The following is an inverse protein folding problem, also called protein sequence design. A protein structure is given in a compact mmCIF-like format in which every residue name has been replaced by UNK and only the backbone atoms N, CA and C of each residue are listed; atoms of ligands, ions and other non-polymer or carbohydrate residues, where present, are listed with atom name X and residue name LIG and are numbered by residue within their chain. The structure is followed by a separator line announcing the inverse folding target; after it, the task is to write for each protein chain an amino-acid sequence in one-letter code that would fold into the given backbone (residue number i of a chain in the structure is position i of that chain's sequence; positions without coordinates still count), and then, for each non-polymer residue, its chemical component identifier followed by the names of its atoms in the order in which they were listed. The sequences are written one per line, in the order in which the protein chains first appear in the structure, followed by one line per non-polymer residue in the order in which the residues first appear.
data_IF_743865240379
#
_entry.id   IF_743865240379
#
_cell.length_a   1.000
_cell.length_b   1.000
_cell.length_c   1.000
_cell.angle_alpha   90.00
_cell.angle_beta   90.00
_cell.angle_gamma   90.00
#
_symmetry.space_group_name_H-M   'P 1'
#
loop_
_entity.id
_entity.type
_entity.pdbx_description
1 polymer ?
#
# COMPACT_ATOMS: atom_id res chain seq x y z
N UNK A 1 4.89 -17.76 -23.56
CA UNK A 1 4.31 -18.72 -24.58
C UNK A 1 3.23 -17.94 -25.01
N UNK A 2 2.80 -18.36 -26.62
CA UNK A 2 2.16 -17.71 -26.87
C UNK A 2 0.72 -18.00 -26.48
N UNK A 3 -0.47 -17.00 -26.43
CA UNK A 3 -1.80 -17.55 -25.53
C UNK A 3 -2.21 -16.69 -24.91
N UNK A 4 -3.82 -16.89 -24.36
CA UNK A 4 -4.58 -15.73 -22.91
C UNK A 4 -4.74 -16.92 -22.33
N UNK A 5 -4.62 -16.22 -20.87
CA UNK A 5 -5.95 -17.26 -19.73
C UNK A 5 -4.34 -17.52 -19.01
N UNK A 6 -3.16 -16.42 -18.78
CA UNK A 6 -2.71 -16.95 -17.31
C UNK A 6 -3.10 -15.64 -16.39
N UNK A 7 -2.83 -16.17 -15.04
CA UNK A 7 -3.55 -15.92 -13.74
C UNK A 7 -2.34 -15.18 -12.99
N UNK A 8 -0.77 -15.62 -12.85
CA UNK A 8 0.69 -15.35 -12.79
C UNK A 8 1.41 -15.86 -13.47
N UNK A 9 2.67 -14.49 -13.62
CA UNK A 9 3.95 -15.04 -13.48
C UNK A 9 4.71 -14.84 -12.76
N UNK A 10 6.04 -15.93 -12.46
CA UNK A 10 6.93 -15.61 -11.79
C UNK A 10 8.01 -15.60 -12.55
N UNK A 11 8.84 -14.70 -12.66
CA UNK A 11 10.39 -14.30 -12.72
C UNK A 11 11.19 -14.66 -12.10
N UNK A 12 12.56 -15.81 -12.50
CA UNK A 12 13.71 -15.76 -11.90
C UNK A 12 14.71 -15.73 -12.59
N UNK A 13 15.76 -15.84 -12.44
CA UNK A 13 17.15 -15.21 -13.27
C UNK A 13 17.52 -15.53 -14.54
N UNK A 14 16.97 -16.77 -14.54
CA UNK A 14 17.46 -17.68 -15.81
C UNK A 14 15.94 -17.91 -16.33
N UNK A 15 15.20 -18.59 -15.74
CA UNK A 15 13.03 -18.74 -16.01
C UNK A 15 12.81 -17.68 -15.72
N UNK A 16 11.26 -17.99 -16.37
CA UNK A 16 10.22 -17.70 -16.20
C UNK A 16 9.03 -18.79 -16.15
N UNK A 17 8.11 -18.73 -15.18
CA UNK A 17 6.84 -19.61 -15.34
C UNK A 17 6.02 -18.84 -15.31
N UNK A 18 4.93 -19.63 -15.77
CA UNK A 18 3.63 -18.79 -15.94
C UNK A 18 2.38 -19.86 -15.28
N UNK A 19 1.62 -18.92 -14.56
CA UNK A 19 0.51 -19.96 -14.16
C UNK A 19 -0.76 -19.89 -15.18
N UNK A 20 -1.15 -21.19 -15.51
CA UNK A 20 -2.61 -20.83 -16.55
C UNK A 20 -3.84 -20.60 -15.65
N UNK A 21 -4.65 -20.45 -16.01
CA UNK A 21 -6.02 -20.02 -15.96
C UNK A 21 -6.77 -21.97 -15.13
N UNK A 22 -6.62 -22.59 -15.77
CA UNK A 22 -6.69 -23.58 -15.67
C UNK A 22 -5.93 -24.63 -14.37
N UNK A 23 -4.85 -24.13 -14.48
CA UNK A 23 -4.09 -24.37 -12.59
C UNK A 23 -2.98 -24.95 -13.12
N UNK A 24 -2.51 -25.64 -14.63
CA UNK A 24 -0.99 -25.82 -14.94
C UNK A 24 -0.08 -24.67 -15.00
N UNK A 25 1.04 -25.33 -15.56
CA UNK A 25 2.55 -24.66 -15.26
C UNK A 25 2.79 -24.92 -16.59
N UNK A 26 3.59 -23.06 -17.37
CA UNK A 26 4.20 -23.37 -18.06
C UNK A 26 5.55 -22.68 -18.03
N UNK A 27 6.79 -23.46 -18.66
CA UNK A 27 7.92 -22.53 -18.39
C UNK A 27 8.64 -22.13 -19.23
N UNK A 28 9.92 -21.23 -19.32
CA UNK A 28 10.78 -20.43 -20.56
C UNK A 28 11.77 -20.14 -19.76
N UNK A 29 12.99 -20.51 -20.76
CA UNK A 29 13.96 -19.89 -20.54
C UNK A 29 14.96 -20.78 -20.45
N UNK A 30 16.07 -20.82 -19.71
CA UNK A 30 17.51 -21.75 -19.36
C UNK A 30 17.05 -22.46 -18.72
N UNK A 31 17.13 -23.85 -18.56
CA UNK A 31 16.99 -25.42 -18.71
C UNK A 31 17.94 -26.11 -17.96
N UNK A 32 19.36 -25.74 -17.87
CA UNK A 32 20.19 -27.24 -17.38
C UNK A 32 20.07 -27.51 -16.50
N UNK A 33 19.37 -27.15 -15.12
CA UNK A 33 18.84 -27.76 -14.29
C UNK A 33 17.60 -28.22 -13.89
N UNK A 34 16.71 -28.21 -14.89
CA UNK A 34 15.69 -29.22 -15.24
C UNK A 34 14.26 -28.26 -14.53
N UNK A 35 14.76 -26.86 -14.44
CA UNK A 35 13.95 -25.89 -14.00
C UNK A 35 12.99 -25.61 -14.81
N UNK A 36 12.57 -26.01 -15.70
CA UNK A 36 11.75 -25.78 -17.01
C UNK A 36 10.81 -27.10 -17.49
N UNK A 37 12.06 -28.01 -17.50
CA UNK A 37 11.15 -28.98 -18.07
C UNK A 37 10.65 -30.34 -16.98
N UNK A 38 11.53 -29.70 -15.85
CA UNK A 38 10.98 -30.80 -14.89
C UNK A 38 9.72 -29.99 -13.68
N UNK A 39 9.06 -29.05 -14.35
CA UNK A 39 7.70 -28.54 -13.85
C UNK A 39 7.22 -29.29 -14.14
N UNK A 40 6.36 -29.92 -12.70
CA UNK A 40 4.56 -30.58 -12.25
C UNK A 40 3.88 -30.31 -13.92
N UNK A 41 3.71 -31.55 -14.38
CA UNK A 41 2.55 -31.34 -15.58
C UNK A 41 1.48 -31.36 -14.69
N UNK A 42 0.51 -30.96 -15.41
CA UNK A 42 -0.87 -31.06 -15.29
C UNK A 42 -1.41 -29.42 -14.82
N UNK A 43 -2.96 -29.62 -14.51
CA UNK A 43 -3.38 -28.42 -13.43
C UNK A 43 -3.28 -28.69 -11.70
N UNK A 44 -3.59 -27.97 -10.71
CA UNK A 44 -3.61 -28.65 -9.63
C UNK A 44 -2.73 -27.50 -9.29
N UNK A 45 -2.64 -26.00 -9.53
CA UNK A 45 -1.74 -25.17 -8.75
C UNK A 45 -2.48 -24.18 -8.87
N UNK A 46 -2.12 -23.37 -7.77
CA UNK A 46 -2.66 -22.12 -7.28
C UNK A 46 -2.10 -20.60 -7.27
N UNK A 47 -0.40 -21.12 -7.47
CA UNK A 47 0.42 -20.14 -6.93
C UNK A 47 1.66 -20.97 -7.52
N UNK A 48 2.48 -19.52 -7.94
CA UNK A 48 3.91 -20.18 -8.91
C UNK A 48 4.85 -19.18 -8.14
N UNK A 49 6.48 -19.75 -7.86
CA UNK A 49 7.57 -18.89 -7.92
C UNK A 49 8.55 -19.46 -8.32
N UNK A 50 9.43 -18.91 -8.88
CA UNK A 50 10.67 -19.35 -9.45
C UNK A 50 11.97 -18.03 -9.41
N UNK A 51 12.92 -19.12 -8.97
CA UNK A 51 14.17 -18.83 -8.30
C UNK A 51 15.21 -18.85 -9.04
N UNK A 52 16.88 -18.30 -8.75
CA UNK A 52 17.55 -18.70 -10.07
C UNK A 52 17.70 -19.95 -11.03
N UNK A 53 17.48 -21.17 -10.02
CA UNK A 53 17.86 -22.37 -10.69
C UNK A 53 16.23 -23.58 -10.48
N UNK A 54 15.74 -22.73 -10.01
CA UNK A 54 14.62 -23.98 -9.53
C UNK A 54 12.95 -23.37 -10.05
N UNK A 55 12.28 -24.04 -9.20
CA UNK A 55 10.59 -23.83 -9.49
C UNK A 55 9.91 -23.76 -8.23
N UNK A 56 9.19 -23.35 -7.48
CA UNK A 56 8.04 -23.77 -6.17
C UNK A 56 6.18 -23.83 -7.00
N UNK A 57 5.89 -24.27 -6.94
CA UNK A 57 4.55 -24.27 -6.88
C UNK A 57 3.52 -24.70 -5.64
N UNK A 58 2.76 -23.88 -5.26
CA UNK A 58 1.44 -24.29 -4.38
C UNK A 58 0.36 -24.46 -4.94
N UNK A 59 0.10 -26.40 -4.09
CA UNK A 59 -1.28 -26.53 -5.08
C UNK A 59 -2.26 -26.31 -4.04
N UNK A 60 -3.47 -26.42 -4.81
CA UNK A 60 -4.69 -25.65 -4.43
C UNK A 60 -5.12 -26.79 -2.96
N UNK A 61 -4.54 -27.51 -2.85
CA UNK A 61 -4.54 -28.57 -1.71
C UNK A 61 -4.03 -27.98 -0.32
N UNK A 62 -2.63 -27.21 -0.29
CA UNK A 62 -2.24 -26.40 0.31
C UNK A 62 -0.53 -26.87 0.75
N UNK A 63 -0.55 -27.95 -0.05
CA UNK A 63 0.53 -28.95 -0.42
C UNK A 63 1.80 -27.82 -1.14
N UNK A 64 3.06 -28.06 -1.56
CA UNK A 64 4.12 -27.37 -1.89
C UNK A 64 5.05 -28.40 -2.72
N UNK A 65 5.47 -27.94 -3.82
CA UNK A 65 6.54 -28.51 -4.54
C UNK A 65 7.00 -28.17 -5.21
N UNK A 66 8.63 -28.04 -4.89
CA UNK A 66 10.10 -27.61 -5.90
C UNK A 66 10.10 -28.88 -6.74
N UNK A 67 11.02 -28.22 -8.13
CA UNK A 67 11.77 -28.86 -9.38
C UNK A 67 13.36 -27.83 -9.31
N UNK A 68 14.19 -28.49 -9.93
CA UNK A 68 15.18 -27.87 -11.05
C UNK A 68 16.63 -28.26 -9.51
N UNK A 69 17.35 -27.27 -9.71
CA UNK A 69 18.47 -27.89 -9.03
C UNK A 69 18.29 -27.91 -7.66
N UNK A 70 19.17 -28.39 -7.08
CA UNK A 70 19.07 -28.94 -5.50
C UNK A 70 20.24 -29.03 -4.67
N UNK A 71 21.35 -28.12 -5.36
CA UNK A 71 22.79 -27.79 -4.68
C UNK A 71 22.61 -27.54 -2.93
N UNK A 72 21.88 -27.12 -2.54
CA UNK A 72 21.68 -27.13 -0.91
C UNK A 72 20.21 -27.38 -0.16
N UNK A 73 19.76 -28.14 -0.63
CA UNK A 73 18.29 -28.87 -0.64
C UNK A 73 16.92 -27.72 -1.02
N UNK A 74 16.93 -26.98 -2.06
CA UNK A 74 15.85 -26.22 -2.51
C UNK A 74 14.74 -26.90 -2.69
N UNK A 75 15.05 -27.87 -2.70
CA UNK A 75 14.19 -29.06 -3.73
C UNK A 75 13.98 -30.16 -2.72
N UNK A 76 14.88 -30.90 -2.07
CA UNK A 76 14.88 -32.11 -1.16
C UNK A 76 14.53 -31.72 0.17
N UNK A 77 14.65 -30.35 0.39
CA UNK A 77 14.27 -29.97 1.74
C UNK A 77 12.86 -29.17 1.76
N UNK A 78 12.01 -28.72 0.34
CA UNK A 78 10.73 -28.39 0.73
C UNK A 78 10.00 -29.23 1.51
N UNK A 79 9.10 -27.87 2.72
CA UNK A 79 8.13 -28.78 3.67
C UNK A 79 7.24 -29.67 3.37
N UNK A 80 7.31 -30.79 4.08
CA UNK A 80 6.15 -31.99 3.82
C UNK A 80 4.60 -30.70 4.57
N UNK A 81 3.81 -31.38 4.27
CA UNK A 81 2.07 -31.16 4.96
C UNK A 81 1.16 -30.11 3.86
N UNK A 82 0.38 -29.70 4.44
CA UNK A 82 -0.58 -28.62 3.82
C UNK A 82 -0.81 -27.78 4.52
N UNK A 83 -1.43 -27.03 4.31
CA UNK A 83 -2.18 -25.40 5.16
C UNK A 83 -1.33 -23.93 4.39
N UNK A 84 -0.27 -24.16 3.42
CA UNK A 84 0.58 -22.86 2.86
C UNK A 84 -0.71 -22.39 1.98
N UNK A 85 -0.44 -21.03 2.29
CA UNK A 85 -1.11 -20.26 1.69
C UNK A 85 -0.47 -19.12 0.72
N UNK A 86 0.82 -18.88 0.77
CA UNK A 86 1.62 -18.34 -0.25
C UNK A 86 3.27 -18.70 -0.39
N UNK A 87 3.74 -18.87 -1.26
CA UNK A 87 5.15 -19.18 -1.96
C UNK A 87 5.66 -18.10 -2.27
N UNK A 88 6.89 -18.15 -1.72
CA UNK A 88 7.96 -16.74 -2.95
C UNK A 88 9.37 -17.15 -2.53
N UNK A 89 9.99 -17.09 -3.81
CA UNK A 89 11.87 -18.00 -3.49
C UNK A 89 12.94 -16.35 -4.00
N UNK A 90 13.71 -16.52 -3.01
CA UNK A 90 15.21 -15.44 -3.46
C UNK A 90 16.20 -16.56 -4.73
N UNK A 91 17.20 -16.34 -4.52
CA UNK A 91 18.01 -16.44 -5.62
C UNK A 91 18.09 -18.04 -5.50
N UNK A 92 18.16 -18.73 -4.30
CA UNK A 92 18.66 -19.74 -3.90
C UNK A 92 18.27 -20.59 -2.70
N UNK A 93 17.51 -19.74 -1.95
CA UNK A 93 15.93 -19.98 -1.22
C UNK A 93 14.63 -19.42 -1.39
N UNK A 94 13.42 -20.62 -0.69
CA UNK A 94 12.41 -20.45 -1.04
C UNK A 94 11.76 -20.41 0.73
N UNK A 95 10.87 -19.99 0.39
CA UNK A 95 9.64 -19.68 1.74
C UNK A 95 8.56 -20.05 1.60
N UNK A 96 7.67 -20.37 2.61
CA UNK A 96 5.97 -21.03 2.42
C UNK A 96 5.74 -19.83 3.23
N UNK A 97 4.31 -18.80 3.42
CA UNK A 97 3.50 -18.55 4.11
C UNK A 97 2.14 -19.66 4.76
N UNK A 98 1.98 -20.09 6.20
CA UNK A 98 1.02 -20.60 6.69
C UNK A 98 -0.25 -19.97 7.08
N UNK A 99 -1.27 -20.36 6.53
CA UNK A 99 -2.67 -19.99 7.19
C UNK A 99 -2.99 -19.63 8.40
N UNK A 100 -1.83 -19.73 9.52
CA UNK A 100 -1.78 -19.01 10.88
C UNK A 100 -0.68 -17.82 11.34
N UNK A 101 -0.24 -17.54 9.84
CA UNK A 101 0.56 -16.38 9.74
C UNK A 101 2.02 -16.88 10.65
N UNK A 102 2.60 -18.30 10.17
CA UNK A 102 3.89 -18.26 10.14
C UNK A 102 4.23 -18.63 9.15
N UNK A 103 5.86 -18.58 9.25
CA UNK A 103 6.20 -18.67 8.01
C UNK A 103 8.10 -19.83 8.12
N UNK A 104 7.79 -20.46 6.90
CA UNK A 104 9.02 -21.92 6.99
C UNK A 104 10.19 -21.21 5.74
N UNK A 105 11.19 -21.50 6.06
CA UNK A 105 12.24 -20.98 4.92
C UNK A 105 13.30 -22.20 4.53
N UNK A 106 13.59 -22.13 3.39
CA UNK A 106 14.29 -23.69 2.95
C UNK A 106 15.08 -23.40 1.73
N UNK A 107 16.65 -23.99 1.74
CA UNK A 107 17.25 -23.79 0.89
C UNK A 107 18.70 -23.29 0.61
N UNK A 108 19.18 -22.53 0.64
CA UNK A 108 21.02 -21.90 1.06
C UNK A 108 20.55 -21.17 2.01
N UNK A 109 21.59 -20.91 3.12
CA UNK A 109 21.40 -20.23 4.05
C UNK A 109 23.00 -19.38 4.61
N UNK A 110 23.29 -18.82 3.43
CA UNK A 110 24.75 -18.11 3.14
C UNK A 110 24.70 -17.07 4.36
N UNK A 111 23.59 -16.57 4.47
CA UNK A 111 23.55 -15.26 4.79
C UNK A 111 21.97 -15.17 5.97
N UNK A 112 22.08 -16.26 6.74
CA UNK A 112 20.67 -16.17 7.15
C UNK A 112 19.15 -16.00 6.84
N UNK A 113 19.58 -16.32 5.75
CA UNK A 113 17.97 -16.51 4.69
C UNK A 113 17.20 -17.55 5.14
N UNK A 114 17.51 -18.28 5.99
CA UNK A 114 16.94 -19.84 6.60
C UNK A 114 16.92 -19.74 7.94
N UNK A 115 17.99 -19.76 8.32
CA UNK A 115 18.29 -19.75 9.88
C UNK A 115 17.52 -18.31 10.74
N UNK A 116 17.29 -17.18 9.84
CA UNK A 116 17.54 -15.99 10.63
C UNK A 116 15.86 -15.81 10.58
N UNK A 117 14.79 -16.65 9.82
CA UNK A 117 13.78 -16.72 9.51
C UNK A 117 12.64 -16.60 11.20
N UNK A 118 11.58 -15.11 10.87
CA UNK A 118 11.21 -15.43 11.86
C UNK A 118 10.26 -16.33 12.90
N UNK A 119 10.65 -16.47 13.71
CA UNK A 119 9.58 -17.65 14.73
C UNK A 119 7.73 -17.22 15.02
N UNK A 120 8.37 -15.99 14.92
CA UNK A 120 6.62 -15.50 15.49
C UNK A 120 5.40 -15.69 14.19
N UNK A 121 4.49 -15.38 14.34
CA UNK A 121 3.47 -15.21 13.51
C UNK A 121 2.85 -14.23 13.31
N UNK A 122 1.53 -14.30 12.48
CA UNK A 122 1.12 -12.73 12.44
C UNK A 122 1.41 -11.95 11.01
N UNK A 123 2.17 -12.81 9.87
CA UNK A 123 2.27 -12.30 8.66
C UNK A 123 1.38 -12.88 7.54
N UNK A 124 1.33 -11.47 6.85
CA UNK A 124 -0.13 -12.04 5.77
C UNK A 124 1.15 -11.84 4.17
N UNK A 125 1.92 -11.64 4.26
CA UNK A 125 2.39 -11.60 2.42
C UNK A 125 4.03 -11.80 3.46
N UNK A 126 4.86 -12.72 1.87
CA UNK A 126 6.38 -12.99 1.82
C UNK A 126 6.86 -12.22 0.40
N UNK A 127 7.98 -11.94 0.48
CA UNK A 127 8.82 -11.88 -0.42
C UNK A 127 10.02 -11.90 -0.85
N UNK A 128 10.71 -12.71 -2.06
CA UNK A 128 12.08 -13.32 -1.57
C UNK A 128 12.70 -12.13 -2.60
N UNK A 129 13.94 -11.86 -1.74
CA UNK A 129 15.28 -10.67 -2.55
C UNK A 129 16.41 -11.99 -2.87
N UNK A 130 17.45 -11.49 -3.59
CA UNK A 130 18.20 -12.23 -3.94
C UNK A 130 18.90 -13.10 -2.72
N UNK A 131 19.19 -12.71 -2.11
CA UNK A 131 19.79 -13.46 -0.61
C UNK A 131 19.25 -13.08 0.66
N UNK A 132 18.06 -12.20 0.68
CA UNK A 132 17.37 -11.38 1.27
C UNK A 132 15.76 -12.06 1.49
N UNK A 133 15.19 -11.80 2.51
CA UNK A 133 13.73 -11.70 2.71
C UNK A 133 12.75 -11.22 3.39
N UNK A 134 12.03 -10.67 3.12
CA UNK A 134 10.65 -9.61 3.42
C UNK A 134 9.22 -10.91 4.05
N UNK A 135 8.91 -10.17 5.19
CA UNK A 135 7.48 -10.71 5.33
C UNK A 135 6.61 -8.90 6.23
N UNK A 136 5.52 -9.01 5.68
CA UNK A 136 4.63 -8.00 6.13
C UNK A 136 3.57 -8.63 7.09
N UNK A 137 3.88 -7.80 8.16
CA UNK A 137 2.35 -8.12 9.21
C UNK A 137 1.61 -7.73 8.89
N UNK A 138 0.30 -8.06 9.76
CA UNK A 138 -1.51 -7.46 9.79
C UNK A 138 -1.21 -6.25 10.49
N UNK A 139 -0.34 -5.84 11.28
CA UNK A 139 -0.59 -4.19 11.47
C UNK A 139 0.27 -3.48 10.16
N UNK A 140 0.60 -3.92 9.53
CA UNK A 140 1.69 -3.59 8.36
C UNK A 140 2.75 -2.35 8.49
N UNK A 141 3.77 -3.43 9.47
CA UNK A 141 4.99 -3.15 9.42
C UNK A 141 5.67 -4.48 8.72
N UNK A 142 6.66 -4.33 8.39
CA UNK A 142 7.79 -5.20 7.89
C UNK A 142 8.97 -5.64 8.48
N UNK A 143 9.13 -6.86 7.97
CA UNK A 143 10.42 -8.14 9.00
C UNK A 143 11.01 -8.13 7.53
N UNK A 144 12.69 -7.93 8.07
CA UNK A 144 13.41 -8.19 6.81
C UNK A 144 14.71 -9.28 7.66
N UNK A 145 14.60 -10.22 6.81
CA UNK A 145 16.41 -10.87 7.10
C UNK A 145 17.45 -11.38 6.06
N UNK A 146 17.84 -11.88 6.38
CA UNK A 146 19.41 -12.32 5.24
C UNK A 146 20.35 -11.31 5.20
N UNK A 147 20.93 -11.47 3.62
CA UNK A 147 22.05 -10.76 3.48
C UNK A 147 21.70 -8.72 3.55
N UNK A 148 22.44 -8.07 3.80
CA UNK A 148 21.99 -6.83 4.29
C UNK A 148 23.40 -5.77 3.46
N UNK A 149 24.30 -6.37 3.31
CA UNK A 149 25.51 -5.43 2.77
C UNK A 149 25.31 -3.94 2.19
N UNK A 150 24.13 -4.08 1.70
CA UNK A 150 23.39 -2.54 0.95
C UNK A 150 21.85 -2.07 1.26
N UNK A 151 22.48 -2.74 2.83
CA UNK A 151 21.00 -1.82 3.66
C UNK A 151 19.96 -2.54 3.38
N UNK A 152 19.21 -3.17 2.28
CA UNK A 152 18.01 -4.04 2.28
C UNK A 152 17.34 -4.44 3.15
N UNK A 153 17.60 -4.66 4.29
CA UNK A 153 16.85 -5.39 5.66
C UNK A 153 17.19 -4.50 6.48
N UNK A 154 18.04 -3.61 7.28
CA UNK A 154 18.52 -2.58 8.27
C UNK A 154 17.67 -1.34 7.92
N UNK A 155 18.02 -1.15 6.40
CA UNK A 155 17.55 0.89 6.55
C UNK A 155 16.07 0.68 5.78
N UNK A 156 15.37 -0.66 6.46
CA UNK A 156 13.61 -0.76 6.41
C UNK A 156 12.96 0.38 7.28
N UNK A 157 11.91 1.26 6.59
CA UNK A 157 10.98 1.99 7.40
C UNK A 157 10.76 1.61 8.54
N UNK A 158 11.25 2.16 9.74
CA UNK A 158 10.63 2.01 11.32
C UNK A 158 8.67 2.30 11.17
N UNK A 159 7.86 2.80 9.90
CA UNK A 159 6.56 3.05 10.45
C UNK A 159 5.78 1.79 9.84
N UNK A 160 4.59 1.85 10.19
CA UNK A 160 3.49 0.84 10.01
C UNK A 160 2.55 1.54 8.70
N UNK A 161 1.56 0.55 8.31
CA UNK A 161 0.69 0.57 7.61
C UNK A 161 0.99 0.24 5.88
N UNK A 162 2.10 -0.48 5.89
CA UNK A 162 2.40 -0.94 4.50
C UNK A 162 1.28 -2.00 3.95
N UNK A 163 0.86 -1.97 2.64
CA UNK A 163 -0.58 -3.12 2.57
C UNK A 163 0.73 -4.40 1.49
N UNK A 164 1.84 -3.72 0.86
CA UNK A 164 2.35 -5.06 -0.06
C UNK A 164 3.75 -4.90 0.36
N UNK A 165 4.65 -5.92 -0.21
CA UNK A 165 6.24 -6.30 0.09
C UNK A 165 6.53 -6.11 -1.36
N UNK A 166 8.02 -6.11 -1.80
CA UNK A 166 8.77 -7.03 -2.85
C UNK A 166 9.98 -7.09 -2.59
N UNK A 167 10.72 -8.00 -3.02
CA UNK A 167 12.43 -7.56 -2.95
C UNK A 167 12.70 -8.10 -4.55
N UNK A 168 13.96 -7.22 -4.54
CA UNK A 168 14.81 -7.36 -6.29
C UNK A 168 16.12 -7.83 -5.25
N UNK A 169 17.34 -7.93 -6.32
CA UNK A 169 18.49 -8.47 -6.24
C UNK A 169 19.46 -7.81 -4.54
N UNK A 170 19.08 -7.03 -4.92
CA UNK A 170 19.89 -6.30 -3.40
C UNK A 170 19.07 -4.89 -3.42
N UNK A 171 17.83 -5.01 -3.45
CA UNK A 171 16.87 -4.29 -3.10
C UNK A 171 15.56 -4.34 -2.12
N UNK A 172 14.58 -3.63 -1.30
CA UNK A 172 13.32 -3.92 -0.86
C UNK A 172 12.20 -2.89 -1.51
N UNK A 173 11.42 -3.48 -1.25
CA UNK A 173 10.06 -1.87 -1.63
C UNK A 173 9.04 -2.56 -0.75
N UNK A 174 8.30 -1.49 -0.70
CA UNK A 174 6.74 -1.74 0.49
C UNK A 174 6.07 0.06 -0.38
N UNK A 175 4.84 -0.95 -0.51
CA UNK A 175 4.04 -0.18 -0.98
C UNK A 175 2.87 0.18 0.33
N UNK A 176 2.78 1.53 0.72
CA UNK A 176 1.48 2.01 1.57
C UNK A 176 0.78 2.80 1.09
N UNK A 177 -0.67 1.91 1.49
CA UNK A 177 -1.89 3.40 0.99
C UNK A 177 -1.39 4.32 1.41
N UNK A 178 -1.73 5.72 1.04
CA UNK A 178 -1.89 6.64 1.86
C UNK A 178 -2.96 6.86 1.82
N UNK A 179 -3.94 6.59 2.94
CA UNK A 179 -5.45 6.70 3.46
C UNK A 179 -4.75 8.74 3.73
N UNK A 180 -5.34 9.82 2.91
CA UNK A 180 -5.06 10.58 2.99
C UNK A 180 -5.97 10.88 4.28
N UNK A 181 -5.63 12.15 5.91
CA UNK A 181 -5.74 12.28 6.79
C UNK A 181 -7.32 12.74 6.59
N UNK A 182 -8.07 13.26 5.05
CA UNK A 182 -9.10 13.22 5.26
C UNK A 182 -9.98 12.17 4.46
N UNK A 183 -10.95 11.60 5.16
CA UNK A 183 -11.54 10.76 4.01
C UNK A 183 -12.78 11.58 2.96
N UNK A 184 -12.65 11.64 1.79
CA UNK A 184 -14.08 12.54 1.31
C UNK A 184 -14.99 11.89 1.19
N UNK A 185 -16.13 12.39 1.65
CA UNK A 185 -17.53 12.02 1.47
C UNK A 185 -18.18 12.95 0.52
N UNK A 186 -18.67 12.67 -1.10
CA UNK A 186 -19.30 13.76 -1.28
C UNK A 186 -18.62 14.19 -3.16
N UNK A 187 -19.41 14.24 -3.50
CA UNK A 187 -19.30 14.82 -5.14
C UNK A 187 -19.28 16.21 -5.02
N UNK A 188 -18.35 16.99 -5.34
CA UNK A 188 -18.59 18.61 -5.32
C UNK A 188 -19.73 18.57 -6.62
N UNK A 189 -21.02 19.44 -6.40
CA UNK A 189 -21.75 19.88 -7.50
C UNK A 189 -21.21 20.92 -8.11
N UNK A 190 -21.10 21.15 -9.16
CA UNK A 190 -20.39 21.94 -10.36
C UNK A 190 -20.24 23.64 -10.30
N UNK A 191 -19.40 24.08 -10.65
CA UNK A 191 -18.90 25.16 -11.42
C UNK A 191 -17.74 25.67 -12.61
N UNK A 192 -18.23 25.42 -13.94
CA UNK A 192 -17.21 25.09 -14.47
C UNK A 192 -15.75 25.46 -14.62
N UNK A 193 -14.82 24.98 -13.74
CA UNK A 193 -13.67 24.61 -13.41
C UNK A 193 -13.29 23.52 -12.94
N UNK A 194 -13.82 22.13 -13.52
CA UNK A 194 -13.13 21.04 -12.56
C UNK A 194 -13.68 20.17 -11.39
N UNK A 195 -13.80 19.46 -10.71
CA UNK A 195 -14.16 19.36 -9.29
C UNK A 195 -12.70 19.62 -8.70
N UNK A 196 -12.59 20.82 -7.53
CA UNK A 196 -11.46 21.29 -7.01
C UNK A 196 -11.04 19.80 -6.28
N UNK A 197 -9.68 19.35 -6.57
CA UNK A 197 -9.07 18.64 -5.88
C UNK A 197 -8.42 18.91 -4.45
N UNK A 198 -8.41 18.34 -3.35
CA UNK A 198 -8.05 19.12 -2.28
C UNK A 198 -6.55 17.98 -2.11
N UNK A 199 -5.85 18.84 -1.80
CA UNK A 199 -4.35 18.70 -1.63
C UNK A 199 -4.07 18.90 -0.43
N UNK A 200 -3.93 17.70 0.38
CA UNK A 200 -3.63 18.51 1.79
C UNK A 200 -3.41 17.28 2.31
N UNK A 201 -1.87 17.29 3.39
CA UNK A 201 -1.51 16.22 4.22
C UNK A 201 -1.02 17.25 5.25
N UNK A 202 -0.97 16.22 6.44
CA UNK A 202 -0.51 16.37 7.74
C UNK A 202 -1.18 16.32 8.97
N UNK A 203 -0.52 16.27 9.89
CA UNK A 203 -1.22 15.26 11.29
C UNK A 203 -1.43 16.69 12.12
N UNK A 204 -3.25 16.79 12.66
CA UNK A 204 -3.60 18.09 13.57
C UNK A 204 -3.26 17.87 14.63
N UNK A 205 -1.79 18.14 15.06
CA UNK A 205 -1.44 18.33 16.32
C UNK A 205 -1.14 19.03 16.67
N UNK A 206 -1.18 20.02 18.34
CA UNK A 206 -0.85 21.00 18.93
C UNK A 206 0.34 21.82 18.11
N UNK A 207 0.47 22.94 17.76
CA UNK A 207 1.54 23.53 16.79
C UNK A 207 1.30 23.03 15.76
N UNK A 208 1.15 22.32 15.02
CA UNK A 208 1.21 22.03 13.10
C UNK A 208 0.40 23.25 12.92
N UNK A 209 0.68 23.38 11.64
CA UNK A 209 0.27 24.79 10.91
C UNK A 209 0.23 23.84 9.72
N UNK A 210 -1.27 23.77 9.22
CA UNK A 210 -1.74 22.85 7.85
C UNK A 210 -2.14 23.65 7.06
N UNK A 211 -1.68 23.57 5.71
CA UNK A 211 -2.77 24.31 4.46
C UNK A 211 -3.41 22.75 3.92
N UNK A 212 -4.33 23.70 3.53
CA UNK A 212 -5.51 22.99 2.73
C UNK A 212 -5.21 24.36 1.45
N UNK A 213 -5.17 22.81 0.08
CA UNK A 213 -4.70 23.48 -1.34
C UNK A 213 -6.07 23.25 -2.10
N UNK A 214 -6.77 24.33 -2.14
CA UNK A 214 -8.02 24.63 -3.50
C UNK A 214 -7.25 24.65 -4.91
N UNK A 215 -7.12 23.46 -5.28
CA UNK A 215 -6.53 23.47 -6.91
C UNK A 215 -7.82 23.43 -7.77
N UNK A 216 -7.97 24.35 -8.60
CA UNK A 216 -8.95 24.74 -9.87
C UNK A 216 -10.50 25.39 -9.57
N UNK A 217 -9.95 26.39 -8.62
CA UNK A 217 -11.23 27.79 -8.50
C UNK A 217 -10.67 28.83 -8.97
N UNK A 218 -11.51 29.74 -9.60
CA UNK A 218 -11.41 30.60 -10.71
C UNK A 218 -10.43 32.46 -10.25
N UNK A 219 -9.35 32.69 -10.35
CA UNK A 219 -8.13 33.28 -10.05
C UNK A 219 -9.04 34.78 -9.27
N UNK A 220 -8.98 35.09 -8.57
CA UNK A 220 -9.53 36.21 -7.88
C UNK A 220 -11.06 35.61 -7.18
N UNK A 221 -11.49 35.11 -6.61
CA UNK A 221 -12.82 34.52 -6.48
C UNK A 221 -12.40 34.83 -4.88
N UNK A 222 -13.62 35.23 -4.19
CA UNK A 222 -13.83 35.36 -2.80
C UNK A 222 -14.06 34.05 -2.40
N UNK A 223 -13.44 33.64 -1.01
CA UNK A 223 -13.67 32.60 -0.18
C UNK A 223 -13.51 32.77 2.02
N UNK A 224 -14.93 31.84 1.95
CA UNK A 224 -15.29 32.25 3.33
C UNK A 224 -14.70 30.66 3.60
N UNK A 225 -13.93 30.25 5.01
CA UNK A 225 -13.77 29.03 5.42
C UNK A 225 -15.07 29.07 6.66
N UNK A 226 -15.58 27.78 6.73
CA UNK A 226 -16.09 27.46 8.16
C UNK A 226 -15.42 26.45 8.84
N UNK A 227 -15.49 26.07 9.89
CA UNK A 227 -15.02 25.26 11.07
C UNK A 227 -16.00 24.77 11.42
N UNK A 228 -16.75 23.77 11.87
CA UNK A 228 -17.34 23.29 12.95
C UNK A 228 -17.14 21.75 13.74
N UNK A 229 -17.28 22.50 15.38
CA UNK A 229 -17.67 20.81 15.86
C UNK A 229 -18.71 20.67 15.98
N UNK A 230 -18.72 18.87 15.69
CA UNK A 230 -19.93 18.67 15.57
C UNK A 230 -19.71 17.03 15.60
N UNK A 231 -20.67 16.13 16.60
CA UNK A 231 -20.71 14.88 16.16
C UNK A 231 -22.04 14.14 15.51
N UNK A 232 -22.86 15.03 14.44
CA UNK A 232 -23.31 14.68 13.81
C UNK A 232 -23.40 15.54 12.33
N UNK A 233 -23.65 14.86 10.81
CA UNK A 233 -23.84 16.16 9.71
C UNK A 233 -24.39 16.77 9.46
N UNK A 234 -24.20 18.21 9.75
CA UNK A 234 -25.17 19.43 9.34
C UNK A 234 -25.33 19.99 7.97
N UNK A 235 -26.65 19.51 7.68
CA UNK A 235 -27.30 19.99 6.54
C UNK A 235 -27.22 21.48 6.85
N UNK A 236 -26.80 22.37 5.82
CA UNK A 236 -26.94 23.69 5.79
C UNK A 236 -28.12 24.07 4.90
N UNK A 237 -29.11 24.83 5.72
CA UNK A 237 -30.23 25.21 4.90
C UNK A 237 -30.26 26.38 5.50
N UNK A 238 -30.01 27.19 5.07
CA UNK A 238 -29.68 28.87 5.03
C UNK A 238 -29.90 29.06 7.05
N UNK A 239 -28.43 29.56 7.39
CA UNK A 239 -28.73 30.39 8.47
C UNK A 239 -27.24 30.47 8.68
N UNK A 240 -27.16 31.58 9.99
CA UNK A 240 -25.84 32.47 10.00
C UNK A 240 -24.30 31.63 10.44
N UNK A 241 -23.44 31.43 9.81
CA UNK A 241 -22.70 30.89 9.93
C UNK A 241 -21.63 31.21 11.42
N UNK A 242 -21.34 31.13 12.11
CA UNK A 242 -20.32 32.16 13.25
C UNK A 242 -19.04 30.78 13.13
N UNK A 243 -18.21 31.56 12.84
CA UNK A 243 -16.88 31.06 12.63
C UNK A 243 -16.01 31.04 13.92
N UNK A 244 -15.66 30.15 14.34
CA UNK A 244 -14.59 29.64 15.43
C UNK A 244 -13.79 28.34 15.20
N UNK A 245 -12.28 28.71 15.45
CA UNK A 245 -11.86 30.05 15.91
C UNK A 245 -11.49 31.12 15.12
N UNK A 246 -11.75 32.50 15.90
CA UNK A 246 -12.31 33.78 15.37
C UNK A 246 -10.71 33.32 14.95
N UNK A 247 -10.59 33.58 13.03
CA UNK A 247 -9.01 33.95 12.45
C UNK A 247 -9.52 35.53 12.70
N UNK A 248 -7.86 35.87 12.97
CA UNK A 248 -8.29 37.59 13.83
C UNK A 248 -8.64 38.70 12.84
N UNK A 249 -9.02 38.28 11.56
CA UNK A 249 -9.81 39.65 10.93
C UNK A 249 -10.91 38.51 10.11
N UNK A 250 -11.76 38.10 10.62
CA UNK A 250 -12.83 37.61 9.62
C UNK A 250 -12.66 37.33 8.29
N UNK A 251 -11.45 37.54 7.84
CA UNK A 251 -10.87 37.42 6.10
C UNK A 251 -11.51 37.35 5.33
N UNK A 252 -12.09 38.17 4.15
CA UNK A 252 -12.49 37.70 3.33
C UNK A 252 -11.19 36.95 2.24
N UNK A 253 -10.98 35.97 1.86
CA UNK A 253 -9.87 35.65 1.10
C UNK A 253 -9.75 35.52 -0.15
N UNK A 254 -8.39 35.81 -1.46
CA UNK A 254 -8.50 36.04 -2.70
C UNK A 254 -7.51 34.77 -2.69
N UNK A 255 -8.07 33.97 -3.69
CA UNK A 255 -7.43 32.74 -4.72
C UNK A 255 -6.59 33.41 -5.60
N UNK A 256 -4.94 32.87 -4.99
CA UNK A 256 -4.12 33.03 -5.90
C UNK A 256 -4.06 33.12 -7.40
N UNK A 257 -2.25 33.46 -8.33
CA UNK A 257 -2.95 33.10 -9.61
C UNK A 257 -3.04 32.12 -10.50
N UNK A 258 -3.19 31.13 -9.31
CA UNK A 258 -3.45 29.63 -9.97
C UNK A 258 -4.68 29.16 -9.24
N UNK A 259 -5.29 29.78 -8.44
CA UNK A 259 -6.44 29.39 -8.47
C UNK A 259 -6.48 28.93 -6.77
N UNK A 260 -5.19 28.35 -6.43
CA UNK A 260 -5.39 28.25 -5.15
C UNK A 260 -5.66 29.07 -4.07
N UNK A 261 -5.96 28.85 -2.83
CA UNK A 261 -5.89 29.43 -1.27
C UNK A 261 -5.53 28.89 -0.59
N UNK A 262 -4.48 29.37 0.22
CA UNK A 262 -3.46 28.65 1.19
C UNK A 262 -4.31 29.25 2.47
N UNK A 263 -4.56 28.05 3.16
CA UNK A 263 -5.18 28.76 4.74
C UNK A 263 -4.49 28.23 5.79
N UNK A 264 -3.75 28.92 6.88
CA UNK A 264 -3.16 28.42 8.28
C UNK A 264 -4.47 27.79 9.12
N UNK A 265 -4.03 25.86 9.23
CA UNK A 265 -5.29 26.09 10.06
C UNK A 265 -4.19 25.67 11.75
N UNK A 266 -4.65 26.17 12.39
CA UNK A 266 -4.16 26.66 14.23
C UNK A 266 -5.37 25.75 14.99
N UNK A 267 -4.64 24.11 15.21
CA UNK A 267 -5.78 23.35 16.23
C UNK A 267 -5.82 23.87 17.53
N UNK A 268 -7.39 24.39 18.01
CA UNK A 268 -7.35 24.95 18.60
C UNK A 268 -7.08 23.90 20.13
N UNK A 269 -6.32 24.37 21.31
CA UNK A 269 -5.81 23.56 22.52
C UNK A 269 -6.75 23.31 23.23
N UNK A 270 -6.73 21.84 23.63
CA UNK A 270 -7.61 20.95 25.03
C UNK A 270 -9.18 20.39 24.33
N UNK A 271 -8.99 20.47 23.20
CA UNK A 271 -9.64 18.91 22.45
C UNK A 271 -9.98 17.72 23.00
N UNK A 272 -11.07 17.06 23.56
CA UNK A 272 -10.49 15.41 23.43
C UNK A 272 -9.86 14.70 22.68
N UNK A 273 -9.14 13.51 22.74
CA UNK A 273 -9.00 12.92 21.89
C UNK A 273 -10.04 12.21 20.90
N UNK A 274 -9.70 11.66 19.63
CA UNK A 274 -10.86 11.08 18.57
C UNK A 274 -12.17 11.70 18.87
N UNK A 275 -11.88 13.31 18.63
CA UNK A 275 -13.01 14.22 18.25
C UNK A 275 -13.27 14.60 17.31
N UNK A 276 -14.66 14.22 16.47
CA UNK A 276 -14.61 14.91 15.30
C UNK A 276 -14.61 16.36 14.86
N UNK A 277 -14.05 16.77 13.48
CA UNK A 277 -13.56 17.85 12.99
C UNK A 277 -14.02 17.99 11.72
N UNK A 278 -15.09 18.77 11.54
CA UNK A 278 -15.98 19.06 10.29
C UNK A 278 -14.92 20.35 9.66
N UNK A 279 -14.96 20.74 8.66
CA UNK A 279 -14.56 21.53 7.81
C UNK A 279 -15.19 22.14 6.57
N UNK A 280 -15.38 23.12 6.30
CA UNK A 280 -16.51 23.47 5.28
C UNK A 280 -16.06 24.35 4.38
N UNK A 281 -15.81 25.02 3.00
CA UNK A 281 -15.75 26.59 2.63
C UNK A 281 -16.47 26.66 1.83
N UNK A 282 -17.06 28.05 1.18
CA UNK A 282 -17.50 28.48 0.12
C UNK A 282 -16.40 29.78 -0.32
N UNK A 283 -16.70 29.49 -1.67
CA UNK A 283 -16.55 30.39 -2.92
C UNK A 283 -17.15 31.39 -3.40
N UNK A 284 -17.92 32.74 -3.22
CA UNK A 284 -18.14 33.27 -4.26
C UNK A 284 -17.64 33.52 -5.33
N UNK A 285 -17.72 32.97 -6.56
CA UNK A 285 -17.77 33.14 -8.03
C UNK A 285 -19.38 32.92 -8.84
N UNK A 286 -19.11 34.28 -9.69
CA UNK A 286 -19.95 34.40 -10.81
C UNK A 286 -20.65 33.88 -11.64
N UNK A 287 -19.61 32.78 -12.10
CA UNK A 287 -19.77 31.69 -13.25
C UNK A 287 -20.31 29.95 -12.14
N UNK A 288 -20.78 30.39 -10.77
CA UNK A 288 -21.44 29.34 -10.39
C UNK A 288 -22.91 29.48 -9.93
N UNK A 289 -23.93 28.74 -10.35
CA UNK A 289 -25.53 28.37 -10.21
C UNK A 289 -25.68 29.00 -9.04
N UNK A 290 -25.23 29.86 -8.45
CA UNK A 290 -26.28 30.82 -7.55
C UNK A 290 -24.84 31.74 -6.89
N UNK A 291 -24.12 32.02 -7.59
CA UNK A 291 -22.89 33.22 -7.36
C UNK A 291 -21.95 33.00 -6.65
N UNK A 292 -22.33 31.76 -5.94
CA UNK A 292 -21.27 31.09 -4.53
C UNK A 292 -21.44 29.42 -4.69
N UNK A 293 -20.53 28.73 -4.93
CA UNK A 293 -19.84 27.61 -4.56
C UNK A 293 -19.32 27.07 -2.98
N UNK A 294 -20.18 26.23 -2.47
CA UNK A 294 -19.99 25.47 -1.37
C UNK A 294 -19.14 24.12 -1.73
N UNK A 295 -17.86 23.70 -1.06
CA UNK A 295 -17.43 22.78 -0.70
C UNK A 295 -18.50 21.28 0.08
N UNK A 296 -17.96 20.38 -0.54
CA UNK A 296 -18.05 19.58 0.70
C UNK A 296 -17.51 19.37 2.23
N UNK A 297 -18.29 18.99 3.18
CA UNK A 297 -17.43 18.71 4.74
C UNK A 297 -16.55 17.71 4.38
N UNK A 298 -15.18 18.62 5.01
CA UNK A 298 -14.25 17.30 5.22
C UNK A 298 -14.10 17.19 6.50
N UNK A 299 -14.13 15.84 6.85
CA UNK A 299 -14.07 15.12 8.30
C UNK A 299 -12.50 14.40 8.82
N UNK A 300 -12.13 15.45 9.80
CA UNK A 300 -10.92 14.90 10.54
C UNK A 300 -11.16 14.33 11.74
N UNK A 301 -9.98 14.05 12.78
CA UNK A 301 -10.09 13.63 13.84
C UNK A 301 -9.11 14.33 15.06
N UNK A 302 -9.30 14.63 16.20
CA UNK A 302 -7.92 14.76 16.88
C UNK A 302 -7.30 13.32 17.33
N UNK A 303 -5.90 13.78 17.21
CA UNK A 303 -5.19 12.74 17.82
C UNK A 303 -5.31 11.98 19.38
#
# INVERSE_FOLDING_TARGET
PPGTGFSQIAAGDYHCLALNADGSISGWGWDAWGQVSNAPAGPGFNQVAASSRHGLALRVDGSLVSWGADDWGQVSNTPAGMGFVQVACGSFHCMALRADGSIVSWGADWSGTVSDTPVESGFRQIAGGGYHSLALRADGSVAGWGYDVWGQVSNQPANTGFTHVAAGYGHSMALRAIVPPWTHAGFALAGLHGNPLLVGSGTLAPGSSNAIELSGAAPGALSLLFVALSSTPVTFKGGMLIAFPPVADGGLFVTGGAGGLGLPFVMPPGLPASTELWVQWAIQDAAAVQGVALSNAIKGTTP
#
